data_IF_227665778163
#
_entry.id   IF_227665778163
#
_cell.length_a   1.000
_cell.length_b   1.000
_cell.length_c   1.000
_cell.angle_alpha   90.00
_cell.angle_beta   90.00
_cell.angle_gamma   90.00
#
_symmetry.space_group_name_H-M   'P 1'
#
loop_
_entity.id
_entity.type
_entity.pdbx_description
1 polymer ?
#
# COMPACT_ATOMS: atom_id res chain seq x y z
N UNK A 1 -7.50 3.01 12.90
CA UNK A 1 -8.14 1.49 12.33
C UNK A 1 -7.44 0.35 13.19
N UNK A 2 -8.28 -0.79 13.34
CA UNK A 2 -8.15 -2.16 14.16
C UNK A 2 -8.27 -3.37 13.24
N UNK A 3 -7.23 -3.92 12.46
CA UNK A 3 -7.46 -4.70 11.53
C UNK A 3 -8.12 -5.83 11.89
N UNK A 4 -8.27 -6.42 12.97
CA UNK A 4 -8.65 -7.72 13.91
C UNK A 4 -10.32 -7.59 13.88
N UNK A 5 -10.49 -6.06 14.40
CA UNK A 5 -11.75 -5.83 14.80
C UNK A 5 -12.99 -6.36 13.41
N UNK A 6 -12.55 -5.39 12.55
CA UNK A 6 -13.10 -5.27 11.17
C UNK A 6 -13.08 -7.09 10.17
N UNK A 7 -12.28 -7.86 10.43
CA UNK A 7 -11.79 -8.83 10.02
C UNK A 7 -12.63 -10.24 10.60
N UNK A 8 -13.05 -9.98 12.11
CA UNK A 8 -13.36 -10.61 12.84
C UNK A 8 -12.61 -11.59 13.39
N UNK A 9 -10.74 -11.41 12.92
CA UNK A 9 -10.02 -12.42 13.08
C UNK A 9 -9.71 -12.73 14.81
N UNK A 10 -9.47 -14.15 15.29
CA UNK A 10 -8.71 -14.14 16.75
C UNK A 10 -7.29 -13.58 16.64
N UNK A 11 -6.66 -13.95 17.88
CA UNK A 11 -5.22 -13.91 18.56
C UNK A 11 -4.60 -15.27 17.65
N UNK A 12 -3.77 -14.94 16.77
CA UNK A 12 -3.13 -15.95 16.25
C UNK A 12 -3.36 -15.88 14.34
N UNK A 13 -3.98 -15.43 14.35
CA UNK A 13 -4.79 -15.14 12.98
C UNK A 13 -4.07 -14.51 11.67
N UNK A 14 -3.22 -13.34 12.91
CA UNK A 14 -2.52 -12.31 11.85
C UNK A 14 -1.54 -11.85 12.43
N UNK A 15 -0.38 -11.07 11.83
CA UNK A 15 0.91 -10.87 12.31
C UNK A 15 0.38 -9.14 12.02
N UNK A 16 0.35 -8.14 12.89
CA UNK A 16 0.12 -6.95 12.69
C UNK A 16 1.62 -5.82 12.81
N UNK A 17 1.79 -5.22 11.30
CA UNK A 17 2.94 -4.22 11.14
C UNK A 17 1.52 -2.86 11.26
N UNK A 18 2.50 -2.30 11.96
CA UNK A 18 1.73 -0.26 11.71
C UNK A 18 2.48 0.60 12.60
N UNK A 19 2.52 0.94 10.95
CA UNK A 19 3.16 2.45 11.13
C UNK A 19 2.85 3.60 10.64
N UNK A 20 3.70 5.17 10.78
CA UNK A 20 2.30 6.67 10.00
C UNK A 20 2.65 6.09 8.61
N UNK A 21 1.24 5.95 7.98
CA UNK A 21 0.86 5.57 6.37
C UNK A 21 1.04 4.70 5.98
N UNK A 22 1.22 3.61 6.60
CA UNK A 22 1.52 2.54 6.48
C UNK A 22 2.19 1.88 5.71
N UNK A 23 3.32 2.41 5.07
CA UNK A 23 4.52 2.70 4.36
C UNK A 23 5.32 1.85 4.93
N UNK A 24 5.71 0.65 3.83
CA UNK A 24 7.05 -0.24 3.54
C UNK A 24 7.68 0.37 2.31
N UNK A 25 9.50 0.71 3.27
CA UNK A 25 10.61 1.23 2.50
C UNK A 25 10.58 0.46 1.37
N UNK A 26 11.27 0.86 0.39
CA UNK A 26 12.09 0.08 -0.93
C UNK A 26 12.86 -0.63 -0.44
N UNK A 27 13.49 -1.27 -1.01
CA UNK A 27 14.25 -2.44 -0.72
C UNK A 27 15.88 -1.65 -1.14
N UNK A 28 15.99 -0.39 -2.04
CA UNK A 28 17.04 0.43 -2.33
C UNK A 28 17.51 1.15 -1.15
N UNK A 29 16.60 1.49 0.38
CA UNK A 29 16.74 1.93 1.20
C UNK A 29 17.52 0.70 2.23
N UNK A 30 17.60 -0.46 2.04
CA UNK A 30 17.90 -0.98 2.99
C UNK A 30 19.59 -1.09 2.74
N UNK A 31 20.51 -0.61 3.55
CA UNK A 31 21.48 -0.71 3.35
C UNK A 31 22.33 -1.02 4.48
N UNK A 32 23.51 -1.76 4.76
CA UNK A 32 24.29 -2.08 5.80
C UNK A 32 24.35 -1.53 6.84
N UNK A 33 23.99 -1.51 8.49
CA UNK A 33 23.88 -0.99 9.53
C UNK A 33 22.40 -0.43 9.63
N UNK A 34 21.81 0.37 8.63
CA UNK A 34 20.45 0.58 8.50
C UNK A 34 19.30 -0.34 8.37
N UNK A 35 19.20 -0.91 10.29
CA UNK A 35 17.90 -1.78 10.45
C UNK A 35 16.45 -1.03 10.12
N UNK A 36 15.33 -1.29 9.60
CA UNK A 36 14.25 -1.17 9.68
C UNK A 36 13.30 -2.08 10.23
N UNK A 37 11.57 -2.01 10.80
CA UNK A 37 10.98 -2.93 11.56
C UNK A 37 10.27 -3.79 10.24
N UNK A 38 9.96 -2.79 9.49
CA UNK A 38 8.99 -3.41 8.14
C UNK A 38 9.53 -4.60 7.69
N UNK A 39 10.85 -4.17 6.91
CA UNK A 39 11.57 -5.65 5.91
C UNK A 39 12.14 -6.45 7.14
N UNK A 40 11.94 -6.27 8.20
CA UNK A 40 12.50 -7.47 9.50
C UNK A 40 10.89 -8.27 9.96
N UNK A 41 10.23 -7.55 10.07
CA UNK A 41 8.72 -7.99 9.95
C UNK A 41 8.33 -9.12 8.41
N UNK A 42 8.67 -8.31 7.75
CA UNK A 42 8.19 -9.44 6.24
C UNK A 42 9.47 -10.17 6.65
N UNK A 43 10.58 -10.52 6.70
CA UNK A 43 11.77 -11.77 6.69
C UNK A 43 10.87 -12.92 7.68
N UNK A 44 10.61 -12.43 9.28
CA UNK A 44 10.40 -12.90 10.32
C UNK A 44 8.92 -13.72 9.57
N UNK A 45 7.89 -13.23 9.19
CA UNK A 45 6.72 -13.64 8.91
C UNK A 45 7.04 -14.53 7.68
N UNK A 46 7.46 -13.95 6.26
CA UNK A 46 7.70 -14.63 5.42
C UNK A 46 8.80 -15.69 4.94
N UNK A 47 9.45 -15.99 5.92
CA UNK A 47 10.87 -16.59 5.89
C UNK A 47 10.70 -17.86 6.52
N UNK A 48 10.77 -17.52 7.94
CA UNK A 48 10.34 -18.24 9.33
C UNK A 48 8.82 -19.24 9.57
N UNK A 49 8.00 -18.24 9.37
CA UNK A 49 6.85 -18.42 9.68
C UNK A 49 5.64 -18.87 8.24
N UNK A 50 6.24 -18.83 7.06
CA UNK A 50 5.59 -19.56 6.23
C UNK A 50 4.30 -18.75 5.88
N UNK A 51 3.86 -17.74 6.14
CA UNK A 51 2.86 -17.00 5.74
C UNK A 51 2.93 -16.76 4.23
N UNK A 52 1.64 -16.40 3.79
CA UNK A 52 1.19 -16.82 2.39
C UNK A 52 0.37 -15.46 1.60
N UNK A 53 -0.54 -14.44 2.92
CA UNK A 53 -0.51 -14.02 2.30
C UNK A 53 -0.08 -12.41 3.34
N UNK A 54 0.18 -10.94 2.33
CA UNK A 54 0.47 -9.65 2.94
C UNK A 54 -0.44 -8.93 2.14
N UNK A 55 -0.91 -8.65 3.21
CA UNK A 55 -2.34 -7.53 3.17
C UNK A 55 -1.31 -5.65 3.56
N UNK A 56 -1.58 -5.04 2.53
CA UNK A 56 -1.50 -3.47 3.07
C UNK A 56 -2.77 -2.91 2.91
N UNK A 57 -3.11 -2.13 4.24
CA UNK A 57 -3.97 -1.76 4.25
C UNK A 57 -4.19 -0.11 4.28
N UNK A 58 -5.07 0.43 3.50
CA UNK A 58 -5.16 1.88 3.32
C UNK A 58 -6.11 2.43 4.00
N UNK A 59 -6.69 3.53 4.36
CA UNK A 59 -7.90 4.29 5.05
C UNK A 59 -7.78 5.68 4.12
N UNK A 60 -9.61 6.15 4.68
CA UNK A 60 -10.21 7.74 4.53
C UNK A 60 -9.32 8.58 5.79
N UNK A 61 -8.82 9.51 5.40
CA UNK A 61 -8.57 10.60 6.69
C UNK A 61 -7.20 9.79 6.97
N UNK A 62 -6.27 9.57 6.19
CA UNK A 62 -4.92 9.41 6.87
C UNK A 62 -4.01 10.55 6.75
N UNK A 63 -4.31 10.31 8.33
CA UNK A 63 -3.59 12.01 8.82
C UNK A 63 -1.80 11.72 8.10
N UNK A 64 -1.31 10.83 8.20
CA UNK A 64 -0.14 10.66 7.38
C UNK A 64 -0.05 11.29 5.92
N UNK A 65 -0.68 10.83 5.02
CA UNK A 65 -1.11 11.05 3.92
C UNK A 65 -1.68 12.59 3.29
N UNK A 66 -2.25 13.14 4.61
CA UNK A 66 -2.52 14.50 4.61
C UNK A 66 -0.97 15.61 4.84
N UNK A 67 -0.28 14.91 5.71
CA UNK A 67 0.67 15.18 5.64
C UNK A 67 1.66 15.31 4.57
N UNK A 68 1.35 14.24 4.19
CA UNK A 68 2.62 13.69 2.96
C UNK A 68 2.13 14.79 1.86
N UNK A 69 0.63 15.01 1.44
CA UNK A 69 -0.06 16.39 0.48
C UNK A 69 0.61 16.99 0.78
N UNK A 70 0.83 17.59 2.25
CA UNK A 70 1.15 19.45 2.20
C UNK A 70 2.78 19.46 1.65
N UNK A 71 3.62 17.74 1.70
CA UNK A 71 5.00 18.34 1.60
C UNK A 71 4.83 18.38 -0.12
N UNK A 72 3.91 18.75 -0.54
CA UNK A 72 4.31 18.93 -2.10
C UNK A 72 5.04 20.45 -2.17
N UNK A 73 4.55 21.38 -1.03
CA UNK A 73 5.12 22.63 -1.08
C UNK A 73 6.53 22.81 -0.39
N UNK A 74 7.09 23.20 -1.07
CA UNK A 74 9.08 23.31 -1.15
C UNK A 74 9.48 23.70 0.41
N UNK A 75 8.72 24.75 0.93
CA UNK A 75 9.13 25.45 2.12
C UNK A 75 8.79 24.04 3.47
N UNK A 76 7.21 23.71 3.55
CA UNK A 76 7.26 22.21 4.36
C UNK A 76 8.24 20.70 4.08
N UNK A 77 8.59 20.94 2.72
CA UNK A 77 9.64 19.33 2.63
C UNK A 77 11.18 19.96 2.77
N UNK A 78 11.15 21.45 2.84
CA UNK A 78 12.82 21.69 3.50
C UNK A 78 13.32 20.86 4.33
N UNK A 79 14.61 20.61 4.25
CA UNK A 79 15.65 19.90 5.37
C UNK A 79 15.64 20.26 6.58
N UNK A 80 15.18 21.66 7.14
CA UNK A 80 14.93 22.22 8.03
C UNK A 80 13.55 22.09 8.89
N UNK A 81 12.57 22.01 8.10
CA UNK A 81 11.09 21.78 8.72
C UNK A 81 11.20 19.82 8.75
N UNK A 82 11.58 19.52 8.11
CA UNK A 82 12.23 17.53 8.06
C UNK A 82 13.19 17.28 9.48
N UNK A 83 13.91 18.36 9.39
CA UNK A 83 15.16 17.70 11.05
C UNK A 83 14.42 18.17 12.03
N UNK A 84 13.34 18.95 12.51
CA UNK A 84 12.48 18.65 13.15
C UNK A 84 11.17 18.43 13.52
N UNK A 85 11.24 17.49 12.29
CA UNK A 85 9.83 16.67 12.21
C UNK A 85 10.01 15.15 11.81
N UNK A 86 10.21 14.08 13.09
CA UNK A 86 9.99 12.95 12.32
C UNK A 86 9.55 11.90 11.21
N UNK A 87 7.93 12.34 11.44
CA UNK A 87 6.79 12.35 10.63
C UNK A 87 7.21 12.79 9.50
N UNK A 88 7.63 14.29 9.01
CA UNK A 88 8.16 14.63 7.65
C UNK A 88 8.94 13.74 6.88
N UNK A 89 10.39 13.84 8.05
CA UNK A 89 11.75 12.82 7.35
C UNK A 89 11.18 11.59 6.87
N UNK A 90 10.26 10.78 7.70
CA UNK A 90 9.77 9.23 7.53
C UNK A 90 8.98 9.44 5.63
N UNK A 91 8.08 10.29 5.97
CA UNK A 91 7.72 10.54 4.83
C UNK A 91 7.95 10.94 3.50
N UNK A 92 9.37 11.97 3.62
CA UNK A 92 9.60 12.55 2.62
C UNK A 92 10.49 11.08 2.07
N UNK A 93 11.35 10.43 3.11
CA UNK A 93 12.24 9.36 3.00
C UNK A 93 11.54 8.44 1.85
N UNK A 94 10.17 7.78 2.41
CA UNK A 94 9.58 6.72 2.09
C UNK A 94 8.37 5.98 1.02
N UNK A 95 7.66 7.94 1.27
CA UNK A 95 6.62 7.72 0.28
C UNK A 95 6.59 9.04 -0.37
N UNK A 96 7.98 9.53 -0.94
CA UNK A 96 8.03 10.41 -2.13
C UNK A 96 7.71 9.90 -3.27
N UNK A 97 7.82 9.07 -3.78
CA UNK A 97 7.03 8.21 -5.48
C UNK A 97 5.82 7.89 -5.31
N UNK A 98 4.86 7.92 -3.70
CA UNK A 98 3.71 7.80 -3.72
C UNK A 98 3.04 9.14 -4.24
N UNK A 99 3.48 10.63 -3.63
CA UNK A 99 3.34 12.01 -4.19
C UNK A 99 3.79 12.22 -5.43
N UNK A 100 4.56 12.06 -6.17
CA UNK A 100 5.26 12.15 -7.50
C UNK A 100 4.10 11.21 -8.16
N UNK A 101 3.53 9.97 -8.04
CA UNK A 101 2.44 9.59 -8.64
C UNK A 101 1.29 10.47 -9.01
N UNK A 102 0.68 10.78 -7.52
CA UNK A 102 -0.20 11.14 -7.49
C UNK A 102 -0.07 12.79 -7.97
N UNK A 103 0.95 13.24 -8.03
CA UNK A 103 1.21 14.87 -9.04
C UNK A 103 1.01 14.65 -10.19
N UNK A 104 1.54 13.57 -11.00
CA UNK A 104 1.18 13.06 -12.32
C UNK A 104 -0.11 13.01 -12.41
N UNK A 105 -0.78 12.38 -11.97
CA UNK A 105 -2.38 11.93 -11.64
C UNK A 105 -3.31 13.35 -11.74
N UNK A 106 -2.61 14.31 -10.73
CA UNK A 106 -3.46 15.64 -10.69
C UNK A 106 -3.33 16.39 -12.07
N UNK A 107 -2.04 16.32 -12.39
CA UNK A 107 -2.01 16.96 -13.92
C UNK A 107 -3.03 16.48 -15.23
N UNK A 108 -3.35 15.01 -15.20
CA UNK A 108 -4.10 14.29 -15.65
C UNK A 108 -5.62 14.32 -15.27
N UNK A 109 -5.91 15.25 -14.30
CA UNK A 109 -7.56 15.05 -13.72
C UNK A 109 -8.08 13.67 -13.90
N UNK A 110 -7.12 12.75 -12.60
CA UNK A 110 -7.01 11.85 -12.70
C UNK A 110 -7.83 10.96 -13.59
N UNK A 111 -7.80 11.26 -14.75
CA UNK A 111 -8.22 10.07 -16.17
C UNK A 111 -7.55 8.96 -16.21
N UNK A 112 -6.30 9.11 -16.35
CA UNK A 112 -5.31 8.28 -16.96
C UNK A 112 -4.85 7.44 -16.02
N UNK A 113 -4.89 5.96 -16.13
CA UNK A 113 -4.63 4.90 -15.11
C UNK A 113 -3.12 5.30 -14.85
N UNK A 114 -2.76 4.72 -13.65
CA UNK A 114 -1.30 4.75 -13.05
C UNK A 114 -0.90 3.24 -13.67
N UNK A 115 0.34 3.01 -14.16
CA UNK A 115 1.43 2.00 -14.23
C UNK A 115 2.40 1.84 -12.81
N UNK A 116 1.82 0.51 -12.03
CA UNK A 116 3.02 0.30 -11.31
C UNK A 116 3.78 -0.86 -11.81
N UNK A 117 4.70 -0.81 -11.63
CA UNK A 117 6.11 -1.36 -12.49
C UNK A 117 6.86 -1.81 -11.42
N UNK A 118 7.03 -2.67 -10.73
CA UNK A 118 8.42 -3.50 -10.12
C UNK A 118 9.80 -3.77 -11.39
N UNK A 119 10.72 -4.29 -10.20
CA UNK A 119 11.62 -5.26 -11.48
C UNK A 119 11.72 -6.19 -12.06
N UNK A 120 10.71 -6.89 -11.17
CA UNK A 120 10.21 -7.85 -11.93
C UNK A 120 9.02 -8.28 -12.90
N UNK A 121 9.10 -8.46 -13.85
CA UNK A 121 7.61 -8.28 -15.21
C UNK A 121 6.65 -8.78 -14.73
N UNK A 122 6.81 -9.65 -14.10
CA UNK A 122 5.12 -10.53 -13.15
C UNK A 122 4.49 -9.75 -12.32
N UNK A 123 5.26 -8.90 -12.15
CA UNK A 123 4.41 -7.69 -10.90
C UNK A 123 4.16 -6.64 -11.81
N UNK A 124 3.55 -6.13 -12.50
CA UNK A 124 2.94 -5.12 -13.33
C UNK A 124 1.76 -4.90 -13.12
N UNK A 125 1.26 -3.86 -12.76
CA UNK A 125 -0.34 -3.88 -12.81
C UNK A 125 -0.75 -2.25 -13.12
N UNK A 126 -2.21 -1.76 -13.68
CA UNK A 126 -2.54 -0.97 -14.06
C UNK A 126 -3.45 -0.70 -12.69
N UNK A 127 -3.58 0.70 -12.34
CA UNK A 127 -4.86 0.96 -11.70
C UNK A 127 -5.73 2.09 -11.78
N UNK A 128 -6.41 2.68 -12.11
CA UNK A 128 -7.63 3.40 -11.69
C UNK A 128 -7.97 4.13 -10.62
N UNK A 129 -7.14 5.12 -10.03
CA UNK A 129 -7.54 6.33 -8.74
C UNK A 129 -8.99 6.87 -8.98
N UNK A 130 -9.98 5.82 -7.86
CA UNK A 130 -11.07 7.13 -7.93
C UNK A 130 -11.74 7.11 -8.81
N UNK A 131 -12.37 6.34 -10.02
CA UNK A 131 -12.25 7.22 -11.44
C UNK A 131 -14.24 7.26 -11.26
N UNK A 132 -14.88 7.48 -9.98
CA UNK A 132 -15.94 7.65 -9.49
C UNK A 132 -15.97 9.29 -8.89
N UNK A 133 -14.72 9.58 -8.82
CA UNK A 133 -14.91 10.90 -7.73
C UNK A 133 -15.19 10.69 -6.67
N UNK A 134 -14.98 9.74 -5.62
CA UNK A 134 -15.96 9.47 -4.64
C UNK A 134 -15.42 10.39 -3.58
N UNK A 135 -13.68 10.39 -3.47
CA UNK A 135 -13.21 10.74 -2.25
C UNK A 135 -12.40 11.89 -2.60
N UNK A 136 -11.85 12.91 -1.52
CA UNK A 136 -10.95 13.54 -1.53
C UNK A 136 -9.79 13.42 -1.93
N UNK A 137 -8.82 14.72 -2.19
CA UNK A 137 -7.85 14.32 -3.18
C UNK A 137 -6.47 13.33 -1.85
N UNK A 138 -6.93 13.65 -0.68
CA UNK A 138 -6.01 12.63 0.48
C UNK A 138 -6.47 11.48 -0.03
N UNK A 139 -7.51 11.24 0.09
CA UNK A 139 -7.97 10.30 0.44
C UNK A 139 -7.48 9.21 -0.94
N UNK A 140 -7.47 9.71 -2.37
CA UNK A 140 -6.67 9.12 -3.49
C UNK A 140 -5.63 8.75 -2.96
N UNK A 141 -4.72 10.33 -2.78
CA UNK A 141 -3.51 9.66 -2.35
C UNK A 141 -2.96 8.46 -1.70
N UNK A 142 -4.25 8.48 -0.77
CA UNK A 142 -4.27 7.30 0.14
C UNK A 142 -4.19 5.98 -0.92
N UNK A 143 -4.75 6.10 -1.36
CA UNK A 143 -5.23 4.62 -2.44
C UNK A 143 -3.76 4.57 -3.27
N UNK A 144 -3.24 5.58 -3.85
CA UNK A 144 -1.95 5.66 -4.56
C UNK A 144 -0.95 4.79 -3.40
N UNK A 145 -0.90 5.82 -2.02
CA UNK A 145 0.50 5.43 -1.34
C UNK A 145 0.41 3.57 -0.78
N UNK A 146 -0.93 3.21 -0.50
CA UNK A 146 -1.38 1.76 -0.59
C UNK A 146 -1.02 0.82 -1.81
N UNK A 147 -1.16 1.13 -3.00
CA UNK A 147 -0.45 0.26 -4.04
C UNK A 147 1.15 0.33 -4.15
N UNK A 148 1.67 1.29 -3.90
CA UNK A 148 2.99 1.96 -3.98
C UNK A 148 4.00 1.14 -2.96
N UNK A 149 2.78 0.50 -1.74
CA UNK A 149 3.63 -0.61 -1.66
C UNK A 149 3.62 -1.94 -1.29
N UNK A 150 2.56 -2.46 -2.24
CA UNK A 150 2.76 -3.37 -3.46
C UNK A 150 3.87 -3.88 -3.72
N UNK A 151 4.45 -2.76 -4.42
CA UNK A 151 6.04 -2.88 -5.54
C UNK A 151 6.70 -2.47 -4.37
N UNK A 152 6.73 -1.60 -3.26
CA UNK A 152 7.86 -1.48 -2.34
C UNK A 152 8.03 -3.02 -1.51
N UNK A 153 7.15 -3.75 -0.73
CA UNK A 153 7.18 -5.18 -0.59
C UNK A 153 7.87 -5.88 -1.45
N UNK A 154 7.53 -5.59 -3.12
CA UNK A 154 7.56 -6.53 -4.08
C UNK A 154 9.31 -6.38 -4.52
N UNK A 155 10.09 -5.14 -4.40
CA UNK A 155 11.36 -4.72 -4.75
C UNK A 155 12.53 -5.73 -3.89
N UNK A 156 11.93 -6.70 -2.04
CA UNK A 156 12.79 -7.23 -1.30
C UNK A 156 13.31 -8.33 -2.06
N UNK A 157 14.86 -8.99 -2.26
CA UNK A 157 15.30 -10.08 -3.23
C UNK A 157 14.56 -11.23 -2.09
N UNK A 158 14.59 -11.26 -0.68
CA UNK A 158 14.65 -12.62 -0.04
C UNK A 158 12.97 -12.79 -0.11
N UNK A 159 11.89 -12.04 -0.85
CA UNK A 159 10.59 -12.52 -1.25
C UNK A 159 10.64 -12.57 -2.62
N UNK A 160 11.26 -12.42 -3.41
CA UNK A 160 11.64 -12.88 -4.93
C UNK A 160 11.08 -14.30 -5.08
N UNK A 161 12.32 -15.12 -4.82
CA UNK A 161 11.55 -16.66 -5.19
C UNK A 161 10.05 -17.31 -4.76
N UNK A 162 9.90 -16.51 -3.34
CA UNK A 162 8.18 -17.14 -3.01
C UNK A 162 7.53 -16.57 -3.61
N UNK A 163 7.40 -15.47 -4.34
CA UNK A 163 6.53 -14.44 -5.16
C UNK A 163 6.48 -15.09 -6.44
N UNK A 164 7.48 -15.71 -6.86
CA UNK A 164 7.73 -16.21 -8.65
C UNK A 164 7.30 -17.64 -8.54
N UNK A 165 6.90 -18.65 -7.40
CA UNK A 165 6.68 -19.62 -7.42
C UNK A 165 4.76 -19.80 -6.92
N UNK A 166 4.48 -18.02 -6.64
CA UNK A 166 2.92 -18.38 -6.40
C UNK A 166 2.68 -18.90 -5.19
N UNK A 167 3.84 -18.83 -4.04
CA UNK A 167 3.84 -19.63 -3.14
C UNK A 167 2.89 -18.18 -2.06
N UNK A 168 3.51 -17.00 -2.39
CA UNK A 168 3.38 -15.67 -1.61
C UNK A 168 2.45 -14.63 -2.16
N UNK A 169 1.50 -13.58 -1.36
CA UNK A 169 0.70 -12.93 -2.33
C UNK A 169 0.52 -11.76 -1.64
N UNK A 170 0.64 -11.08 -2.10
CA UNK A 170 0.52 -9.20 -1.81
C UNK A 170 -1.16 -8.70 -2.49
N UNK A 171 -1.67 -7.97 -1.06
CA UNK A 171 -2.98 -7.89 -1.41
C UNK A 171 -2.69 -6.15 -1.04
N UNK A 172 -4.15 -5.30 -1.40
CA UNK A 172 -4.57 -3.76 -1.14
C UNK A 172 -5.75 -4.31 -0.80
N UNK A 173 -6.22 -3.66 0.50
CA UNK A 173 -7.30 -3.22 1.25
C UNK A 173 -6.84 -1.55 1.26
N UNK A 174 -8.29 -0.71 1.53
CA UNK A 174 -8.36 0.92 1.61
C UNK A 174 -10.03 0.52 2.41
N UNK A 175 -9.95 1.06 3.96
CA UNK A 175 -11.13 1.34 4.61
C UNK A 175 -11.36 2.54 4.65
N UNK A 176 -12.78 2.51 4.27
CA UNK A 176 -13.29 4.13 4.62
C UNK A 176 -13.33 4.05 6.43
N UNK A 177 -12.49 5.16 7.10
CA UNK A 177 -13.11 5.38 8.56
C UNK A 177 -14.68 6.04 8.25
N UNK A 178 -15.10 6.59 7.60
CA UNK A 178 -16.38 7.31 7.66
C UNK A 178 -17.99 6.40 7.46
N UNK A 179 -17.62 5.58 6.27
CA UNK A 179 -18.99 4.51 6.29
C UNK A 179 -18.87 2.90 6.65
N UNK A 180 -17.76 2.84 6.96
CA UNK A 180 -16.88 1.59 7.29
C UNK A 180 -16.82 0.85 6.28
N UNK A 181 -16.60 0.96 5.28
CA UNK A 181 -16.31 0.21 3.88
C UNK A 181 -15.76 -0.61 3.96
N UNK A 182 -15.08 -1.36 3.07
CA UNK A 182 -13.70 -2.00 3.19
C UNK A 182 -13.74 -2.25 1.74
N UNK A 183 -12.59 -1.63 0.78
CA UNK A 183 -12.34 -1.91 -0.85
C UNK A 183 -10.97 -2.88 -0.83
N UNK A 184 -11.21 -4.01 -1.45
CA UNK A 184 -10.15 -5.09 -1.95
C UNK A 184 -9.74 -3.94 -3.69
N UNK A 185 -8.13 -3.93 -3.71
CA UNK A 185 -7.39 -3.45 -5.15
C UNK A 185 -7.98 -4.97 -6.15
N UNK A 186 -8.75 -4.96 -7.14
CA UNK A 186 -9.39 -6.21 -7.76
C UNK A 186 -8.21 -5.67 -9.35
N UNK A 187 -7.62 -6.83 -9.38
CA UNK A 187 -6.67 -6.61 -10.61
C UNK A 187 -7.51 -7.00 -12.03
N UNK A 188 -8.76 -7.47 -12.07
CA UNK A 188 -9.56 -7.33 -12.64
C UNK A 188 -9.91 -6.43 -13.82
N UNK A 189 -11.03 -5.71 -12.47
CA UNK A 189 -11.20 -4.58 -12.87
C UNK A 189 -10.58 -2.96 -12.69
N UNK A 190 -8.97 -3.34 -12.20
CA UNK A 190 -8.09 -2.31 -11.96
C UNK A 190 -8.30 -1.45 -11.16
N UNK A 191 -8.77 -1.01 -9.99
CA UNK A 191 -9.60 -0.47 -8.97
C UNK A 191 -9.90 -1.53 -7.80
N UNK A 192 -9.52 -0.12 -6.80
CA UNK A 192 -10.59 -0.61 -5.83
C UNK A 192 -11.45 -0.56 -5.83
N UNK A 193 -12.08 -1.91 -5.29
CA UNK A 193 -13.84 -2.32 -5.65
C UNK A 193 -14.34 -2.37 -3.88
N UNK A 194 -15.57 -1.98 -3.60
CA UNK A 194 -16.18 -2.29 -2.23
C UNK A 194 -16.49 -3.64 -1.83
N UNK A 195 -16.24 -4.41 -1.35
CA UNK A 195 -16.52 -5.81 -0.72
C UNK A 195 -17.90 -5.68 -0.36
N UNK A 196 -18.71 -6.81 -1.21
CA UNK A 196 -20.15 -7.28 -0.13
C UNK A 196 -20.71 -7.98 -1.29
N UNK A 197 -21.95 -8.60 -0.75
CA UNK A 197 -22.41 -9.74 -0.71
C UNK A 197 -22.44 -9.99 -1.72
N UNK A 198 -23.10 -9.40 -2.97
CA UNK A 198 -22.65 -9.65 -4.65
C UNK A 198 -21.40 -9.72 -4.69
N UNK A 199 -20.68 -9.35 -4.43
CA UNK A 199 -19.40 -9.52 -5.48
C UNK A 199 -18.38 -10.28 -4.67
N UNK A 200 -18.24 -10.77 -3.32
CA UNK A 200 -17.52 -11.35 -2.63
C UNK A 200 -17.09 -12.65 -3.38
N UNK A 201 -17.98 -13.56 -3.77
CA UNK A 201 -17.59 -15.39 -4.31
C UNK A 201 -16.67 -14.40 -5.99
N UNK A 202 -17.23 -13.34 -6.69
CA UNK A 202 -16.54 -13.06 -7.65
C UNK A 202 -14.82 -12.57 -7.36
N UNK A 203 -14.94 -11.43 -6.25
CA UNK A 203 -13.30 -11.59 -5.82
C UNK A 203 -12.38 -12.63 -5.25
N UNK A 204 -13.37 -14.01 -4.19
CA UNK A 204 -12.57 -14.43 -3.74
C UNK A 204 -12.32 -15.73 -5.29
N UNK A 205 -12.92 -15.65 -6.31
CA UNK A 205 -12.85 -16.86 -7.56
C UNK A 205 -11.28 -15.84 -8.08
N UNK A 206 -11.31 -14.38 -8.41
CA UNK A 206 -9.99 -13.41 -8.69
C UNK A 206 -9.16 -14.42 -7.80
N UNK A 207 -9.01 -13.85 -6.54
CA UNK A 207 -7.99 -14.26 -5.56
C UNK A 207 -7.46 -15.80 -5.79
N UNK A 208 -8.17 -16.61 -5.62
CA UNK A 208 -8.28 -17.85 -6.22
C UNK A 208 -7.23 -18.20 -7.96
N UNK A 209 -7.76 -17.31 -8.62
CA UNK A 209 -7.61 -17.70 -9.91
C UNK A 209 -5.35 -16.62 -10.05
N UNK A 210 -5.64 -15.83 -9.32
CA UNK A 210 -4.61 -14.98 -9.37
C UNK A 210 -3.32 -14.94 -8.11
N UNK A 211 -3.51 -15.74 -7.37
CA UNK A 211 -3.04 -16.16 -6.13
C UNK A 211 -3.16 -17.79 -5.41
N UNK A 212 -3.61 -18.64 -6.42
CA UNK A 212 -3.18 -19.90 -6.18
C UNK A 212 -2.13 -20.64 -6.76
#
# INVERSE_FOLDING_TARGET
>A
MIPTRFTETNVGDMFVVRNAGNIIPHSQHFEDELAMCEPAALELVCLMNEIKHIIVCGHSDCKAMNMLYSLREEELASKVNRRISPLKAWLFAHASNSLARFQQLEIADFRDPILFQGETSLRKFVAYIDPEDKFGVEDKLSQINTLQQLQNIASYGFLKKRLERHDLHIHALWFDIYTGDIYYFSRANKKFVEINESNEKCLLTEIKKYYS
#
